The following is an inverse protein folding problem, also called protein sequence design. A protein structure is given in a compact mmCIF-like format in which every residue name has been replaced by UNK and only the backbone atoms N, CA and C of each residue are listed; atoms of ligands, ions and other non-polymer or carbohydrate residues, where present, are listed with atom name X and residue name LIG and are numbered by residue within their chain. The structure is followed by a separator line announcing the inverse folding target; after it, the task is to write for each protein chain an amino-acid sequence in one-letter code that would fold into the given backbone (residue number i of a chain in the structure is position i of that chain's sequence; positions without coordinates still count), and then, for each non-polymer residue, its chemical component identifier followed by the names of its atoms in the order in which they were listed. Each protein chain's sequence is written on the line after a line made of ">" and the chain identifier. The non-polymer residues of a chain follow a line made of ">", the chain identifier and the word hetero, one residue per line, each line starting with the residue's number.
data_IF_040406797738
#
_entry.id   IF_040406797738
#
_cell.length_a   1.000
_cell.length_b   1.000
_cell.length_c   1.000
_cell.angle_alpha   90.00
_cell.angle_beta   90.00
_cell.angle_gamma   90.00
#
_symmetry.space_group_name_H-M   'P 1'
#
loop_
_entity.id
_entity.type
_entity.pdbx_description
1 polymer ?
#
# COMPACT_ATOMS: atom_id res chain seq x y z
N UNK A 1 3.20 -6.74 2.07
CA UNK A 1 4.47 -6.50 1.15
C UNK A 1 5.19 -5.83 1.34
N UNK A 2 6.70 -6.30 1.04
CA UNK A 2 7.45 -4.87 1.80
C UNK A 2 9.10 -4.80 1.28
N UNK A 3 8.59 -5.38 -0.19
CA UNK A 3 9.66 -4.88 -0.89
C UNK A 3 9.40 -4.33 -2.08
N UNK A 4 8.66 -3.71 -2.54
CA UNK A 4 8.21 -2.95 -3.48
C UNK A 4 8.71 -1.57 -3.76
N UNK A 5 8.84 -1.21 -4.80
CA UNK A 5 9.19 0.21 -5.28
C UNK A 5 8.03 0.90 -4.87
N UNK A 6 7.85 1.85 -3.89
CA UNK A 6 7.44 2.99 -4.10
C UNK A 6 7.38 4.23 -4.80
N UNK A 7 6.44 4.54 -5.59
CA UNK A 7 5.90 5.66 -6.06
C UNK A 7 4.95 6.06 -6.05
N UNK A 8 4.29 7.02 -7.40
CA UNK A 8 3.46 7.62 -7.30
C UNK A 8 2.60 7.55 -8.82
N UNK A 9 0.90 7.49 -8.85
CA UNK A 9 -0.01 7.38 -10.09
C UNK A 9 -1.01 8.54 -9.99
N UNK A 10 -0.51 9.80 -11.14
CA UNK A 10 -1.31 10.87 -10.66
C UNK A 10 -1.90 11.23 -9.61
N UNK A 11 -0.93 11.78 -8.26
CA UNK A 11 -0.92 11.68 -6.87
C UNK A 11 -1.30 10.62 -5.92
N UNK A 12 -1.74 9.68 -6.16
CA UNK A 12 -2.29 8.53 -5.63
C UNK A 12 -0.82 7.76 -4.93
N UNK A 13 -0.33 7.69 -3.66
CA UNK A 13 0.43 7.12 -3.16
C UNK A 13 0.61 5.48 -3.72
N UNK A 14 1.49 4.24 -4.30
CA UNK A 14 1.46 3.69 -4.48
C UNK A 14 2.79 2.59 -4.57
N UNK A 15 2.89 1.38 -4.33
CA UNK A 15 3.66 0.47 -4.66
C UNK A 15 3.42 -0.69 -5.45
N UNK A 16 4.87 -1.03 -6.12
CA UNK A 16 4.86 -1.71 -7.21
C UNK A 16 5.25 -3.12 -6.59
N UNK A 17 4.81 -4.86 -7.28
CA UNK A 17 4.70 -5.70 -6.42
C UNK A 17 6.38 -5.58 -7.41
N UNK A 18 7.12 -6.45 -6.41
CA UNK A 18 8.74 -7.13 -6.97
C UNK A 18 8.57 -7.89 -7.98
N UNK A 19 7.53 -9.04 -7.59
CA UNK A 19 7.29 -9.83 -9.04
C UNK A 19 6.27 -9.52 -10.01
N UNK A 20 5.31 -9.84 -9.60
CA UNK A 20 4.19 -9.62 -10.69
C UNK A 20 4.26 -8.13 -11.46
N UNK A 21 4.85 -7.25 -10.70
CA UNK A 21 5.19 -5.43 -11.60
C UNK A 21 3.50 -5.06 -10.80
N UNK A 22 2.57 -5.57 -10.81
CA UNK A 22 1.20 -4.92 -10.40
C UNK A 22 1.45 -3.76 -9.52
N UNK A 23 0.63 -2.65 -9.73
CA UNK A 23 1.01 -1.45 -8.76
C UNK A 23 -0.37 -1.50 -7.53
N UNK A 24 -0.33 -1.40 -6.44
CA UNK A 24 -1.00 -0.98 -5.72
C UNK A 24 -1.60 0.20 -5.06
N UNK A 25 -2.68 0.22 -4.96
CA UNK A 25 -2.68 1.82 -4.26
C UNK A 25 -2.19 1.63 -2.64
N UNK A 26 -1.36 2.88 -1.89
CA UNK A 26 -1.59 2.55 -0.24
C UNK A 26 -2.41 3.66 0.26
N UNK A 27 -3.47 3.62 -0.16
CA UNK A 27 -4.36 4.57 0.43
C UNK A 27 -5.50 3.49 0.67
N UNK A 28 -5.90 2.49 0.29
CA UNK A 28 -6.92 1.62 0.35
C UNK A 28 -6.34 0.08 -0.49
N UNK A 29 -5.30 -0.28 -0.86
CA UNK A 29 -4.91 -1.27 -1.15
C UNK A 29 -5.55 -2.09 -3.01
N UNK A 30 -6.34 -1.39 -3.04
CA UNK A 30 -6.51 -1.47 -4.65
C UNK A 30 -5.24 -2.15 -5.59
N UNK A 31 -5.62 -2.92 -6.35
CA UNK A 31 -4.63 -2.83 -7.41
C UNK A 31 -5.51 -2.41 -8.65
N UNK A 32 -4.33 -1.40 -9.19
CA UNK A 32 -4.87 -0.65 -9.94
C UNK A 32 -4.51 -1.16 -11.57
N UNK A 33 -4.14 -1.78 -11.41
CA UNK A 33 -3.71 -3.13 -12.98
C UNK A 33 -4.95 -4.06 -13.12
N UNK A 34 -5.55 -4.56 -12.23
CA UNK A 34 -6.74 -5.31 -12.08
C UNK A 34 -7.46 -5.67 -11.06
N UNK A 35 -8.69 -5.06 -10.75
CA UNK A 35 -9.88 -4.50 -9.60
C UNK A 35 -10.05 -6.17 -8.96
N UNK A 36 -9.74 -7.23 -9.32
CA UNK A 36 -9.74 -8.50 -8.87
C UNK A 36 -8.94 -8.55 -7.99
N UNK A 37 -7.86 -7.96 -7.55
CA UNK A 37 -7.15 -7.96 -6.34
C UNK A 37 -6.24 -6.89 -5.62
N UNK A 38 -6.73 -7.23 -4.21
CA UNK A 38 -6.68 -6.41 -3.00
C UNK A 38 -5.55 -6.57 -2.27
N UNK A 39 -4.78 -6.01 -1.47
CA UNK A 39 -4.01 -6.11 -0.20
C UNK A 39 -4.74 -5.44 1.23
N UNK A 40 -4.81 -5.88 1.69
CA UNK A 40 -5.18 -5.85 3.61
C UNK A 40 -4.37 -4.33 3.64
N UNK A 41 -4.93 -3.50 4.27
CA UNK A 41 -4.54 -1.78 4.42
C UNK A 41 -5.22 -2.06 6.24
N UNK A 42 -4.28 -1.18 7.00
CA UNK A 42 -4.46 -1.40 8.32
C UNK A 42 -4.38 0.18 8.72
N UNK A 43 -4.70 0.83 9.43
CA UNK A 43 -5.11 2.02 9.88
C UNK A 43 -3.76 2.11 10.93
N UNK A 44 -2.89 3.45 10.59
CA UNK A 44 -1.94 3.63 11.25
C UNK A 44 -1.95 5.10 12.21
N UNK A 45 -1.10 5.32 12.57
CA UNK A 45 -0.89 6.72 13.46
C UNK A 45 0.95 7.14 14.31
N UNK A 46 1.27 7.78 13.80
CA UNK A 46 2.66 8.23 14.50
C UNK A 46 2.48 8.89 16.11
N UNK A 47 2.42 8.54 17.58
CA UNK A 47 2.55 9.09 18.92
C UNK A 47 3.82 8.92 19.26
N UNK A 48 4.53 10.35 19.87
CA UNK A 48 5.67 10.41 20.25
C UNK A 48 6.76 9.64 19.30
N UNK A 49 6.83 9.57 18.22
CA UNK A 49 7.57 9.10 16.94
C UNK A 49 7.64 7.89 17.04
N UNK A 50 6.78 7.26 17.36
CA UNK A 50 6.74 5.51 17.29
C UNK A 50 4.96 5.13 16.69
N UNK A 51 5.55 4.52 15.07
CA UNK A 51 4.55 4.34 14.70
C UNK A 51 3.55 2.82 14.93
N UNK A 52 2.32 3.13 15.31
CA UNK A 52 1.33 2.22 15.70
C UNK A 52 0.42 1.87 14.64
N UNK A 53 0.19 0.22 14.96
CA UNK A 53 -0.69 -0.24 13.58
C UNK A 53 -1.59 -1.12 14.25
N UNK A 54 -3.18 -0.29 14.32
CA UNK A 54 -4.35 -0.62 14.14
C UNK A 54 -4.26 -2.42 14.28
N UNK A 55 -4.38 -3.19 15.86
CA UNK A 55 -4.70 -4.39 15.74
C UNK A 55 -6.22 -5.01 15.24
N UNK A 56 -6.57 -5.97 14.41
CA UNK A 56 -7.60 -6.28 13.55
C UNK A 56 -8.49 -6.19 14.83
#
# INVERSE_FOLDING_TARGET
>A
MSRGIVGDRRGEPTVASPLGKQVFSLLDGRCLDDEAHRLPVYDVRVVDGIVQIASR
#
